data_IF_584336574840
#
_entry.id   IF_584336574840
#
_cell.length_a   1.000
_cell.length_b   1.000
_cell.length_c   1.000
_cell.angle_alpha   90.00
_cell.angle_beta   90.00
_cell.angle_gamma   90.00
#
_symmetry.space_group_name_H-M   'P 1'
#
loop_
_entity.id
_entity.type
_entity.pdbx_description
1 polymer ?
#
# COMPACT_ATOMS: atom_id res chain seq x y z
N UNK A 1 11.36 -9.39 -22.70
CA UNK A 1 9.61 -9.35 -22.66
C UNK A 1 9.62 -9.05 -21.29
N UNK A 2 9.10 -7.35 -21.26
CA UNK A 2 8.30 -7.20 -20.04
C UNK A 2 7.01 -7.64 -19.97
N UNK A 3 7.32 -8.16 -18.62
CA UNK A 3 5.27 -9.02 -18.85
C UNK A 3 4.65 -7.89 -18.11
N UNK A 4 3.78 -7.16 -18.50
CA UNK A 4 3.01 -6.20 -18.00
C UNK A 4 1.90 -6.64 -17.24
N UNK A 5 2.53 -6.88 -15.82
CA UNK A 5 1.08 -7.53 -14.80
C UNK A 5 0.25 -5.65 -14.41
N UNK A 6 -1.13 -6.22 -14.68
CA UNK A 6 -2.46 -5.44 -14.46
C UNK A 6 -2.83 -5.65 -12.80
N UNK A 7 -2.42 -5.17 -12.07
CA UNK A 7 -3.14 -4.78 -10.92
C UNK A 7 -4.36 -3.73 -10.69
N UNK A 8 -5.68 -4.37 -10.34
CA UNK A 8 -6.88 -3.40 -10.12
C UNK A 8 -6.50 -2.88 -8.56
N UNK A 9 -6.88 -2.00 -8.52
CA UNK A 9 -6.84 -0.84 -7.07
C UNK A 9 -8.16 -0.62 -7.19
N UNK A 10 -9.05 -0.65 -6.13
CA UNK A 10 -10.13 0.28 -5.67
C UNK A 10 -9.64 1.05 -4.42
N UNK A 11 -9.30 2.52 -4.34
CA UNK A 11 -9.12 3.45 -3.40
C UNK A 11 -9.69 4.05 -2.94
N UNK A 12 -10.07 3.66 -1.61
CA UNK A 12 -11.10 4.34 -0.24
C UNK A 12 -10.56 5.36 0.60
N UNK A 13 -8.97 5.53 0.70
CA UNK A 13 -8.39 5.94 1.33
C UNK A 13 -8.41 7.42 1.34
N UNK A 14 -8.75 8.53 0.71
CA UNK A 14 -9.03 9.75 -0.09
C UNK A 14 -7.42 10.27 -0.37
N UNK A 15 -6.50 9.86 -0.17
CA UNK A 15 -5.28 9.48 -0.80
C UNK A 15 -4.95 9.02 -2.25
N UNK A 16 -3.63 9.94 -2.85
CA UNK A 16 -3.38 9.59 -3.97
C UNK A 16 -2.82 7.75 -4.27
N UNK A 17 -3.18 7.79 -5.15
CA UNK A 17 -2.90 6.04 -5.55
C UNK A 17 -1.27 5.59 -5.28
N UNK A 18 -0.71 4.61 -4.44
CA UNK A 18 0.71 4.60 -4.49
C UNK A 18 1.34 5.12 -5.76
N UNK A 19 2.67 5.73 -5.77
CA UNK A 19 3.58 5.54 -6.77
C UNK A 19 4.98 5.57 -6.25
N UNK A 20 5.87 5.00 -7.30
CA UNK A 20 7.19 4.95 -7.12
C UNK A 20 7.51 6.27 -6.85
N UNK A 21 8.53 6.38 -5.99
CA UNK A 21 9.20 7.53 -5.25
C UNK A 21 10.08 8.56 -6.49
N UNK A 22 10.92 7.62 -7.30
CA UNK A 22 12.57 7.44 -8.15
C UNK A 22 11.87 6.82 -9.04
N UNK A 23 12.63 6.72 -10.51
CA UNK A 23 12.93 5.45 -11.30
C UNK A 23 13.25 4.34 -11.10
N UNK A 24 13.79 4.13 -10.04
CA UNK A 24 14.69 2.37 -9.49
C UNK A 24 13.99 2.53 -8.47
N UNK A 25 13.18 3.02 -7.50
CA UNK A 25 12.53 2.53 -6.70
C UNK A 25 11.67 1.06 -6.26
N UNK A 26 12.42 0.21 -5.58
CA UNK A 26 11.75 -1.40 -5.34
C UNK A 26 10.45 -1.43 -5.03
N UNK A 27 9.78 -0.64 -4.40
CA UNK A 27 8.65 -0.17 -3.80
C UNK A 27 7.93 1.11 -3.77
N UNK A 28 6.50 0.95 -3.44
CA UNK A 28 6.08 2.56 -3.11
C UNK A 28 5.49 2.22 -1.81
N UNK A 29 5.27 3.76 -1.34
CA UNK A 29 4.57 4.32 0.13
C UNK A 29 3.26 4.21 0.00
N UNK A 30 3.02 3.42 1.68
CA UNK A 30 1.28 3.41 1.12
C UNK A 30 1.01 4.19 2.63
N UNK A 31 0.16 5.07 2.75
CA UNK A 31 -0.28 5.97 3.74
C UNK A 31 -1.48 5.41 4.60
N UNK A 32 -1.33 5.26 5.60
CA UNK A 32 -2.39 5.28 6.71
C UNK A 32 -3.66 6.26 6.19
N UNK A 33 -5.21 5.90 6.54
CA UNK A 33 -6.18 6.25 6.52
C UNK A 33 -6.74 6.33 7.74
N UNK A 34 -6.75 7.11 7.63
CA UNK A 34 -6.89 7.69 9.37
C UNK A 34 -7.96 9.09 9.47
N UNK A 35 -8.76 9.19 10.56
CA UNK A 35 -10.15 9.84 10.80
C UNK A 35 -9.38 11.38 11.47
N UNK A 36 -8.29 10.27 12.09
CA UNK A 36 -7.88 11.16 13.14
C UNK A 36 -6.32 10.45 14.10
N UNK A 37 -5.59 11.11 14.10
CA UNK A 37 -3.91 10.73 14.69
C UNK A 37 -3.92 9.43 15.72
N UNK A 38 -3.20 8.25 15.46
CA UNK A 38 -3.21 7.31 16.38
C UNK A 38 -1.71 7.32 16.99
N UNK A 39 -2.14 7.06 18.50
CA UNK A 39 -0.47 7.18 19.17
C UNK A 39 -0.20 5.95 19.57
N UNK A 40 1.05 5.29 19.07
CA UNK A 40 1.40 3.78 19.63
C UNK A 40 2.41 4.08 20.59
N UNK A 41 2.25 3.34 22.05
CA UNK A 41 2.97 2.99 23.13
C UNK A 41 3.50 2.05 22.67
N UNK A 42 5.26 2.47 23.58
CA UNK A 42 6.14 1.20 23.42
C UNK A 42 5.69 0.27 24.01
N UNK A 43 6.01 -1.06 22.53
CA UNK A 43 5.72 -2.28 22.69
C UNK A 43 4.40 -2.51 21.88
N UNK A 44 3.38 -1.75 21.86
CA UNK A 44 2.47 -1.67 21.33
C UNK A 44 2.06 -1.76 19.64
N UNK A 45 1.13 -2.60 19.40
CA UNK A 45 0.50 -2.52 17.77
C UNK A 45 -0.63 -2.86 17.39
N UNK A 46 -0.77 -2.24 16.19
CA UNK A 46 -2.30 -2.18 15.35
C UNK A 46 -2.55 -1.85 14.30
N UNK A 47 -3.62 -2.36 13.74
CA UNK A 47 -3.89 -2.69 12.50
C UNK A 47 -4.01 -1.67 11.98
N UNK A 48 -3.34 -0.78 11.19
CA UNK A 48 -3.42 0.88 10.37
C UNK A 48 -4.21 0.35 9.02
N UNK A 49 -5.20 1.04 8.66
CA UNK A 49 -6.22 0.72 7.55
C UNK A 49 -5.42 1.75 6.57
N UNK A 50 -4.83 0.75 5.35
CA UNK A 50 -4.61 1.61 4.25
C UNK A 50 -5.93 2.24 3.36
N UNK A 51 -6.71 1.80 3.21
CA UNK A 51 -7.61 2.33 2.41
C UNK A 51 -7.80 1.83 1.14
N UNK A 52 -6.89 0.84 1.00
CA UNK A 52 -6.40 0.16 -0.77
C UNK A 52 -6.99 -1.76 -0.66
N UNK A 53 -7.53 -1.65 -1.80
CA UNK A 53 -8.05 -2.84 -2.22
C UNK A 53 -7.54 -3.03 -3.38
N UNK A 54 -6.30 -4.48 -3.65
CA UNK A 54 -5.92 -4.62 -4.79
C UNK A 54 -6.93 -6.41 -5.36
N UNK A 55 -6.50 -6.32 -6.55
CA UNK A 55 -6.81 -7.36 -6.75
C UNK A 55 -5.88 -7.76 -8.23
N UNK A 56 -4.85 -8.83 -7.22
CA UNK A 56 -3.85 -9.30 -8.01
C UNK A 56 -4.16 -10.86 -8.82
N UNK A 57 -2.83 -10.45 -10.02
CA UNK A 57 -3.34 -11.44 -11.00
C UNK A 57 -2.61 -12.55 -10.18
N UNK A 58 -2.90 -14.00 -11.04
CA UNK A 58 -2.64 -15.17 -10.65
C UNK A 58 -1.21 -15.48 -10.72
N UNK A 59 -0.79 -15.80 -9.36
CA UNK A 59 0.91 -16.32 -9.45
C UNK A 59 1.32 -15.13 -9.39
N UNK A 60 1.21 -14.08 -8.58
CA UNK A 60 1.72 -12.54 -8.21
C UNK A 60 1.33 -12.58 -6.84
N UNK A 61 2.19 -12.18 -6.17
CA UNK A 61 1.68 -11.15 -4.71
C UNK A 61 2.57 -10.14 -4.65
N UNK A 62 1.81 -9.02 -3.26
CA UNK A 62 1.90 -7.94 -3.37
C UNK A 62 2.51 -8.07 -1.43
N UNK A 63 3.62 -7.67 -1.25
CA UNK A 63 4.86 -7.71 0.07
C UNK A 63 4.69 -6.73 0.42
N UNK A 64 4.03 -6.41 1.95
CA UNK A 64 4.50 -5.50 2.55
C UNK A 64 5.98 -5.58 3.24
N UNK A 65 6.27 -4.14 3.31
CA UNK A 65 7.78 -4.18 4.24
C UNK A 65 7.51 -2.97 5.09
N UNK A 66 8.40 -2.82 6.03
CA UNK A 66 8.63 -1.82 7.13
C UNK A 66 9.74 -0.62 6.74
#
# INVERSE_FOLDING_TARGET
MSNEAHVFIRNRSGHALPAYATPSSAGMDVRAKLETPVVLQPGAYQLIPTGLFAALPVGTELQVRP
#
